data_IF_940545984105
#
_entry.id   IF_940545984105
#
_cell.length_a   1.000
_cell.length_b   1.000
_cell.length_c   1.000
_cell.angle_alpha   90.00
_cell.angle_beta   90.00
_cell.angle_gamma   90.00
#
_symmetry.space_group_name_H-M   'P 1'
#
loop_
_entity.id
_entity.type
_entity.pdbx_description
1 polymer ?
#
# COMPACT_ATOMS: atom_id res chain seq x y z
N UNK A 1 133.93 15.56 -52.24
CA UNK A 1 132.71 14.87 -51.58
C UNK A 1 133.72 14.38 -50.19
N UNK A 2 132.66 14.86 -48.97
CA UNK A 2 133.12 14.59 -47.53
C UNK A 2 133.29 12.51 -47.48
N UNK A 3 134.24 12.47 -46.83
CA UNK A 3 134.45 10.99 -46.81
C UNK A 3 133.43 10.76 -45.68
N UNK A 4 132.22 9.84 -45.34
CA UNK A 4 131.77 9.31 -44.26
C UNK A 4 132.54 8.31 -43.89
N UNK A 5 132.66 8.60 -42.24
CA UNK A 5 133.24 7.42 -41.53
C UNK A 5 132.38 6.37 -40.94
N UNK A 6 132.40 5.20 -40.81
CA UNK A 6 131.82 4.33 -39.87
C UNK A 6 132.41 3.97 -38.66
N UNK A 7 132.01 3.91 -37.46
CA UNK A 7 131.89 3.33 -36.10
C UNK A 7 131.28 2.86 -35.73
N UNK A 8 131.54 1.71 -35.09
CA UNK A 8 130.73 0.18 -34.16
C UNK A 8 130.84 0.25 -32.78
N UNK A 9 130.05 -0.08 -31.79
CA UNK A 9 130.58 -0.74 -30.30
C UNK A 9 129.66 -0.68 -29.57
N UNK A 10 129.34 -0.55 -28.18
CA UNK A 10 128.30 -0.24 -27.18
C UNK A 10 128.00 1.01 -26.81
N UNK A 11 126.83 1.57 -26.68
CA UNK A 11 126.29 2.58 -26.01
C UNK A 11 126.92 3.57 -25.40
N UNK A 12 127.75 2.43 -24.40
CA UNK A 12 128.86 3.52 -23.06
C UNK A 12 130.28 3.66 -23.92
N UNK A 13 130.34 3.04 -24.89
CA UNK A 13 131.35 3.36 -25.46
C UNK A 13 131.89 4.73 -26.35
N UNK A 14 129.78 4.53 -27.10
CA UNK A 14 129.78 5.78 -27.56
C UNK A 14 129.18 6.93 -26.94
N UNK A 15 128.81 6.76 -25.56
CA UNK A 15 129.03 7.67 -24.58
C UNK A 15 130.24 8.61 -23.95
N UNK A 16 131.14 7.88 -24.26
CA UNK A 16 132.66 8.16 -23.67
C UNK A 16 133.39 8.64 -24.88
N UNK A 17 132.80 9.19 -25.82
CA UNK A 17 133.02 9.84 -26.73
C UNK A 17 133.38 10.95 -26.59
N UNK A 18 134.10 12.47 -26.52
CA UNK A 18 134.13 13.44 -26.14
C UNK A 18 135.18 14.15 -26.64
N UNK A 19 135.14 15.12 -27.74
CA UNK A 19 133.70 15.49 -28.79
C UNK A 19 133.54 13.82 -29.71
N UNK A 20 132.22 14.23 -29.93
CA UNK A 20 131.70 13.01 -31.43
C UNK A 20 132.08 13.39 -32.69
N UNK A 21 132.76 13.03 -33.51
CA UNK A 21 132.94 13.49 -34.69
C UNK A 21 131.41 14.00 -35.65
N UNK A 22 131.33 14.95 -35.90
CA UNK A 22 129.80 14.85 -36.94
C UNK A 22 129.13 14.61 -37.78
N UNK A 23 130.64 13.90 -38.40
CA UNK A 23 130.98 13.26 -39.88
C UNK A 23 130.51 11.63 -39.80
N UNK A 24 130.92 11.38 -38.26
CA UNK A 24 130.78 9.42 -38.56
C UNK A 24 129.31 9.01 -38.29
N UNK A 25 129.12 8.30 -38.88
CA UNK A 25 127.63 7.46 -38.16
C UNK A 25 128.00 5.99 -37.36
N UNK A 26 127.76 6.27 -36.19
CA UNK A 26 127.99 5.37 -34.97
C UNK A 26 126.71 4.31 -35.05
N UNK A 27 126.89 3.02 -34.63
CA UNK A 27 126.25 1.84 -34.79
C UNK A 27 126.36 0.99 -33.29
N UNK A 28 125.40 0.94 -32.23
CA UNK A 28 125.57 0.79 -31.12
C UNK A 28 125.09 -1.12 -31.41
N UNK A 29 125.97 -1.69 -30.80
CA UNK A 29 125.63 -3.01 -31.31
C UNK A 29 125.27 -3.64 -29.85
N UNK A 30 124.81 -3.08 -28.96
CA UNK A 30 124.02 -3.33 -27.50
C UNK A 30 122.45 -2.92 -27.70
N UNK A 31 122.33 -1.28 -27.87
CA UNK A 31 121.23 -0.72 -28.06
C UNK A 31 120.54 -0.53 -29.37
N UNK A 32 120.92 -0.92 -30.58
CA UNK A 32 120.63 -1.14 -31.94
C UNK A 32 120.62 0.21 -32.66
N UNK A 33 121.05 1.42 -31.54
CA UNK A 33 120.92 3.12 -32.18
C UNK A 33 121.65 3.20 -33.37
N UNK A 34 121.36 4.09 -33.96
CA UNK A 34 122.53 4.75 -34.60
C UNK A 34 122.76 6.20 -34.29
N UNK A 35 123.79 6.95 -34.88
CA UNK A 35 123.56 8.23 -34.22
C UNK A 35 124.85 8.53 -35.55
N UNK A 36 124.46 9.73 -35.99
CA UNK A 36 125.55 10.90 -36.79
C UNK A 36 126.05 11.81 -35.78
N UNK A 37 127.28 11.82 -35.39
CA UNK A 37 127.75 12.78 -34.16
C UNK A 37 127.02 12.84 -32.92
N UNK A 38 126.22 13.57 -32.32
CA UNK A 38 125.68 13.75 -31.39
C UNK A 38 123.82 13.31 -32.03
N UNK A 39 123.61 13.79 -33.15
CA UNK A 39 121.96 12.79 -33.29
C UNK A 39 121.83 11.72 -33.28
N UNK A 40 120.90 11.17 -32.59
CA UNK A 40 119.98 9.64 -33.28
C UNK A 40 119.40 9.94 -33.63
N UNK A 41 119.16 9.09 -34.73
CA UNK A 41 118.36 8.66 -35.77
C UNK A 41 117.36 7.28 -35.85
N UNK A 42 117.46 6.51 -34.94
CA UNK A 42 116.46 5.18 -34.14
C UNK A 42 115.51 5.73 -33.85
N UNK A 43 115.63 6.48 -32.75
CA UNK A 43 114.21 6.87 -31.87
C UNK A 43 112.76 7.08 -32.54
N UNK A 44 112.03 6.18 -32.22
CA UNK A 44 110.13 5.85 -32.73
C UNK A 44 109.92 6.85 -32.06
N UNK A 45 110.58 7.32 -30.60
CA UNK A 45 109.31 8.07 -29.65
C UNK A 45 110.49 9.02 -28.71
N UNK A 46 109.59 10.06 -28.02
CA UNK A 46 110.11 10.72 -27.21
C UNK A 46 109.46 11.41 -26.49
N UNK A 47 110.08 11.11 -24.75
CA UNK A 47 109.31 11.77 -23.86
C UNK A 47 109.62 13.18 -23.96
N UNK A 48 108.73 13.99 -23.40
CA UNK A 48 108.81 15.56 -23.15
C UNK A 48 107.56 15.79 -22.44
N UNK A 49 108.07 17.12 -21.76
CA UNK A 49 107.30 18.11 -20.45
C UNK A 49 106.39 18.57 -21.52
N UNK A 50 106.64 19.22 -22.69
CA UNK A 50 106.12 20.23 -23.29
C UNK A 50 106.66 19.95 -24.93
N UNK A 51 105.52 20.05 -25.86
CA UNK A 51 105.73 20.12 -27.30
C UNK A 51 107.14 21.03 -27.95
N UNK A 52 107.78 20.33 -28.24
CA UNK A 52 108.91 21.28 -28.98
C UNK A 52 108.65 22.39 -29.70
N UNK A 53 108.86 23.75 -29.61
CA UNK A 53 108.85 24.97 -30.37
C UNK A 53 109.72 24.67 -31.63
N UNK A 54 110.80 24.28 -31.69
CA UNK A 54 111.96 23.95 -32.39
C UNK A 54 112.47 23.00 -32.72
N UNK A 55 113.04 22.49 -33.48
CA UNK A 55 113.80 21.38 -33.84
C UNK A 55 112.74 19.92 -33.78
N UNK A 56 111.56 20.23 -34.43
CA UNK A 56 110.52 19.15 -34.72
C UNK A 56 111.06 18.42 -35.89
N UNK A 57 110.89 17.03 -35.39
CA UNK A 57 111.35 15.98 -36.25
C UNK A 57 109.88 15.09 -36.78
N UNK A 58 109.75 15.09 -38.28
CA UNK A 58 109.02 14.78 -38.81
C UNK A 58 108.90 13.39 -38.54
N UNK A 59 107.55 12.36 -38.11
CA UNK A 59 107.70 10.48 -37.89
C UNK A 59 107.78 10.45 -36.86
N UNK A 60 108.24 11.45 -35.83
CA UNK A 60 108.90 10.78 -33.85
C UNK A 60 107.28 10.59 -33.33
N UNK A 61 106.94 9.92 -32.67
CA UNK A 61 105.75 9.74 -31.58
C UNK A 61 106.19 10.68 -30.70
N UNK A 62 105.86 11.83 -30.00
CA UNK A 62 106.43 12.62 -28.35
C UNK A 62 105.36 12.37 -27.71
N UNK A 63 105.57 11.38 -26.45
CA UNK A 63 105.21 11.28 -25.51
C UNK A 63 104.95 12.48 -24.36
N UNK A 64 103.92 13.13 -24.26
CA UNK A 64 104.08 14.01 -23.24
C UNK A 64 103.47 13.93 -21.58
N UNK A 65 103.96 14.24 -21.09
CA UNK A 65 104.49 13.65 -19.68
C UNK A 65 103.39 14.15 -18.76
N UNK A 66 103.32 15.02 -19.30
CA UNK A 66 102.24 16.32 -18.31
C UNK A 66 100.54 15.48 -18.55
N UNK A 67 100.21 14.78 -19.28
CA UNK A 67 98.83 14.70 -19.84
C UNK A 67 98.73 13.49 -20.46
N UNK A 68 100.01 12.37 -20.63
CA UNK A 68 100.05 11.42 -20.97
C UNK A 68 99.37 11.52 -22.71
N UNK A 69 99.49 12.85 -23.30
CA UNK A 69 99.09 12.75 -24.64
C UNK A 69 100.23 12.15 -25.91
N UNK A 70 99.94 11.79 -26.61
CA UNK A 70 100.59 11.10 -27.82
C UNK A 70 100.77 11.94 -28.80
N UNK A 71 101.97 12.43 -29.50
CA UNK A 71 101.65 13.87 -30.63
C UNK A 71 102.73 13.29 -31.76
N UNK A 72 102.06 13.41 -32.68
CA UNK A 72 103.39 13.12 -34.37
C UNK A 72 103.43 14.69 -35.00
N UNK A 73 104.82 14.60 -35.44
CA UNK A 73 105.25 15.90 -36.08
C UNK A 73 104.34 15.71 -37.37
N UNK A 74 103.90 16.15 -38.03
CA UNK A 74 103.68 15.37 -39.47
C UNK A 74 104.07 16.65 -40.47
N UNK A 75 105.01 17.54 -40.65
CA UNK A 75 105.46 18.57 -40.81
C UNK A 75 105.36 20.03 -40.76
N UNK A 76 104.27 19.96 -40.76
CA UNK A 76 103.17 21.53 -40.03
C UNK A 76 102.53 21.42 -39.01
N UNK A 77 102.05 20.60 -38.34
CA UNK A 77 101.61 20.42 -37.03
C UNK A 77 101.66 19.38 -36.14
N UNK A 78 101.60 19.34 -34.88
CA UNK A 78 101.59 18.00 -34.29
C UNK A 78 99.65 17.62 -34.08
N UNK A 79 99.76 16.21 -34.64
CA UNK A 79 98.71 15.62 -35.10
C UNK A 79 98.85 14.87 -33.24
N UNK A 80 97.56 14.99 -32.70
CA UNK A 80 97.28 14.08 -31.49
C UNK A 80 97.05 12.63 -32.02
N UNK A 81 97.64 11.71 -31.26
CA UNK A 81 97.31 10.24 -31.42
C UNK A 81 96.12 9.47 -30.35
N UNK A 82 95.68 9.95 -29.43
CA UNK A 82 95.20 9.08 -28.43
C UNK A 82 94.04 10.25 -27.84
N UNK A 83 92.92 9.74 -27.71
CA UNK A 83 92.11 10.54 -27.31
C UNK A 83 92.18 11.60 -25.74
N UNK A 84 91.65 12.65 -25.62
CA UNK A 84 92.24 13.31 -24.69
C UNK A 84 91.63 12.93 -23.31
N UNK A 85 91.50 12.15 -22.07
CA UNK A 85 90.94 12.32 -20.68
C UNK A 85 89.98 13.17 -20.19
N UNK A 86 88.95 13.17 -19.68
CA UNK A 86 88.78 14.44 -19.07
C UNK A 86 88.31 13.96 -17.44
N UNK A 87 88.53 14.62 -16.98
CA UNK A 87 88.40 14.93 -15.06
C UNK A 87 86.93 14.97 -14.35
N UNK A 88 86.58 15.56 -15.68
CA UNK A 88 84.78 15.88 -14.97
C UNK A 88 84.01 14.97 -16.18
N UNK A 89 82.86 14.87 -16.53
CA UNK A 89 81.99 14.12 -17.45
C UNK A 89 80.93 15.43 -17.56
N UNK A 90 81.16 16.05 -18.88
CA UNK A 90 80.49 17.30 -19.08
C UNK A 90 79.10 16.92 -19.40
N UNK A 91 78.10 17.93 -19.10
CA UNK A 91 76.82 17.63 -19.38
C UNK A 91 76.18 17.10 -20.71
N UNK A 92 76.96 18.21 -22.19
CA UNK A 92 77.33 17.92 -23.57
C UNK A 92 78.35 16.77 -24.00
N UNK A 93 78.48 15.90 -23.30
CA UNK A 93 79.65 14.90 -23.64
C UNK A 93 79.73 13.99 -24.87
N UNK A 94 81.07 14.53 -25.43
CA UNK A 94 81.21 13.20 -26.86
C UNK A 94 81.48 12.44 -26.95
N UNK A 95 81.74 11.28 -27.75
CA UNK A 95 82.74 10.04 -27.82
C UNK A 95 83.82 10.53 -27.99
N UNK A 96 84.56 11.48 -27.88
CA UNK A 96 85.86 11.79 -27.84
C UNK A 96 86.02 12.45 -26.40
N UNK A 97 85.14 12.58 -25.75
CA UNK A 97 85.21 12.32 -23.87
C UNK A 97 85.74 11.33 -23.33
N UNK A 98 86.71 10.23 -22.93
CA UNK A 98 87.06 9.62 -22.04
C UNK A 98 87.05 10.14 -20.83
N UNK A 99 86.12 9.59 -20.07
CA UNK A 99 86.25 10.27 -18.41
C UNK A 99 87.43 9.29 -17.69
N UNK A 100 88.40 9.86 -16.99
CA UNK A 100 88.94 8.78 -15.77
C UNK A 100 88.07 8.30 -14.98
N UNK A 101 88.71 7.36 -14.46
CA UNK A 101 87.45 6.70 -13.22
C UNK A 101 86.93 7.34 -11.98
N UNK A 102 87.93 8.72 -11.66
CA UNK A 102 87.26 9.10 -10.45
C UNK A 102 86.34 10.15 -11.47
N UNK A 103 86.34 10.70 -12.45
CA UNK A 103 85.32 11.52 -12.91
C UNK A 103 83.87 10.43 -13.07
N UNK A 104 83.83 9.34 -13.40
CA UNK A 104 82.84 8.51 -13.26
C UNK A 104 82.22 8.03 -12.05
N UNK A 105 82.99 7.98 -10.92
CA UNK A 105 83.06 7.58 -9.36
C UNK A 105 81.77 9.13 -8.91
N UNK A 106 82.73 9.72 -9.10
CA UNK A 106 81.89 11.77 -8.98
C UNK A 106 81.05 11.73 -9.91
N UNK A 107 80.66 11.18 -10.83
CA UNK A 107 79.29 11.92 -11.52
C UNK A 107 78.57 10.69 -10.75
N UNK A 108 78.32 9.50 -11.01
CA UNK A 108 77.38 8.68 -9.88
C UNK A 108 77.15 9.13 -9.07
N UNK A 109 78.11 9.07 -8.22
CA UNK A 109 77.69 9.37 -6.67
C UNK A 109 76.78 11.00 -6.74
N UNK A 110 77.24 11.37 -7.43
CA UNK A 110 76.59 13.00 -7.54
C UNK A 110 75.11 12.58 -7.83
N UNK A 111 74.88 12.16 -8.84
CA UNK A 111 73.69 11.06 -9.24
C UNK A 111 72.77 10.47 -8.94
N UNK A 112 73.40 9.54 -7.37
CA UNK A 112 73.19 8.99 -6.32
C UNK A 112 72.57 9.81 -5.24
N UNK A 113 73.45 10.89 -4.95
CA UNK A 113 73.29 12.20 -3.82
C UNK A 113 71.90 12.85 -4.26
N UNK A 114 72.10 12.81 -5.46
CA UNK A 114 70.13 14.08 -6.24
C UNK A 114 69.33 13.06 -5.81
N UNK A 115 69.09 11.77 -5.62
CA UNK A 115 68.21 10.93 -5.37
C UNK A 115 67.96 10.25 -4.10
N UNK A 116 68.95 9.95 -3.64
CA UNK A 116 69.22 9.68 -2.02
C UNK A 116 68.26 10.49 -0.87
N UNK A 117 67.60 10.08 0.16
CA UNK A 117 67.69 11.29 1.09
C UNK A 117 65.87 11.99 0.28
N UNK A 118 65.95 11.92 -0.64
CA UNK A 118 64.54 13.41 -0.91
C UNK A 118 63.56 12.69 -0.91
N UNK A 119 63.10 13.40 -0.01
CA UNK A 119 61.60 13.10 0.35
C UNK A 119 60.67 13.52 -0.69
N UNK A 120 59.83 12.51 -0.77
CA UNK A 120 58.80 12.73 -1.43
C UNK A 120 58.44 11.38 -2.97
N UNK A 121 60.14 11.23 -3.54
CA UNK A 121 60.65 10.25 -4.65
C UNK A 121 60.51 9.00 -4.54
N UNK A 122 60.92 8.85 -4.04
CA UNK A 122 60.81 7.21 -3.97
C UNK A 122 59.86 6.42 -2.71
N UNK A 123 59.76 5.31 -2.82
CA UNK A 123 59.13 4.68 -1.53
C UNK A 123 60.39 4.25 -0.40
N UNK A 124 60.32 4.63 0.58
CA UNK A 124 61.50 4.01 1.73
C UNK A 124 61.24 3.23 2.18
N UNK A 125 59.92 3.18 2.60
CA UNK A 125 58.74 1.80 3.64
C UNK A 125 57.31 1.94 3.22
N UNK A 126 56.97 0.19 3.48
CA UNK A 126 55.48 -0.23 3.05
C UNK A 126 55.19 -0.89 4.06
N UNK A 127 54.54 -0.57 5.11
CA UNK A 127 53.61 -1.18 6.43
C UNK A 127 52.37 -1.39 6.48
N UNK A 128 51.89 -2.61 7.19
CA UNK A 128 50.50 -3.17 7.18
C UNK A 128 50.28 -3.13 8.57
N UNK A 129 49.24 -2.50 8.73
CA UNK A 129 48.53 -3.37 10.60
C UNK A 129 47.45 -2.84 10.37
N UNK A 130 46.36 -4.29 10.86
CA UNK A 130 45.38 -3.75 10.80
C UNK A 130 44.31 -3.29 9.96
N UNK A 131 44.21 -2.94 8.73
CA UNK A 131 43.78 -2.50 7.58
C UNK A 131 43.88 -1.80 7.30
N UNK A 132 45.04 -0.97 7.53
CA UNK A 132 45.72 0.28 7.00
C UNK A 132 47.05 0.02 6.73
N UNK A 133 47.57 0.67 4.89
CA UNK A 133 48.30 0.39 4.72
C UNK A 133 48.50 1.76 4.51
N UNK A 134 50.79 1.69 5.11
CA UNK A 134 51.02 3.22 5.34
C UNK A 134 52.58 3.03 4.72
N UNK A 135 52.66 4.31 3.67
CA UNK A 135 53.50 3.98 2.74
C UNK A 135 54.15 5.48 2.81
N UNK A 136 55.60 5.41 2.89
CA UNK A 136 56.51 6.16 3.13
C UNK A 136 57.60 6.79 2.41
N UNK A 137 57.62 7.97 1.97
CA UNK A 137 58.67 8.44 0.74
C UNK A 137 59.57 9.28 1.64
N UNK A 138 60.37 8.70 2.36
CA UNK A 138 61.50 9.24 3.44
C UNK A 138 60.98 10.70 4.24
N UNK A 139 59.45 10.37 4.52
CA UNK A 139 58.56 11.78 5.30
C UNK A 139 57.59 10.61 6.07
N UNK A 140 56.69 11.76 6.95
CA UNK A 140 55.62 10.65 7.57
C UNK A 140 55.05 10.22 6.71
N UNK A 141 54.11 9.06 6.92
CA UNK A 141 53.78 8.17 6.13
C UNK A 141 52.32 8.19 5.47
N UNK A 142 52.18 8.13 4.21
CA UNK A 142 50.84 8.38 3.77
C UNK A 142 49.58 7.35 4.07
N UNK A 143 48.68 7.20 5.11
CA UNK A 143 48.29 5.82 5.55
C UNK A 143 46.82 5.98 4.65
N UNK A 144 46.15 4.87 4.25
CA UNK A 144 45.39 4.45 3.00
C UNK A 144 44.40 3.43 3.84
N UNK A 145 43.57 3.66 4.77
CA UNK A 145 42.71 2.17 5.35
C UNK A 145 41.94 1.70 3.94
N UNK A 146 41.94 0.12 4.00
CA UNK A 146 41.41 -0.79 3.25
C UNK A 146 39.57 -0.71 3.13
N UNK A 147 39.54 0.34 2.89
CA UNK A 147 37.84 0.78 3.06
C UNK A 147 37.14 -0.19 2.70
N UNK A 148 36.31 -1.25 3.31
CA UNK A 148 35.21 -2.20 2.47
C UNK A 148 35.48 -3.47 2.78
N UNK A 149 36.49 -3.88 3.11
CA UNK A 149 37.55 -5.08 3.26
C UNK A 149 37.02 -5.93 4.84
N UNK A 150 36.22 -6.82 4.44
CA UNK A 150 35.93 -7.77 5.71
C UNK A 150 37.30 -8.34 6.46
N UNK A 151 37.30 -8.63 7.25
CA UNK A 151 38.20 -9.02 8.52
C UNK A 151 37.29 -9.68 9.32
N UNK A 152 38.37 -11.12 10.04
CA UNK A 152 37.69 -12.11 11.23
C UNK A 152 36.26 -11.75 11.34
N UNK A 153 35.46 -12.57 10.64
CA UNK A 153 33.93 -13.05 10.09
C UNK A 153 33.41 -13.88 11.44
N UNK A 154 32.74 -13.37 12.35
CA UNK A 154 32.14 -14.73 13.21
C UNK A 154 31.13 -14.73 13.35
N UNK A 155 30.13 -16.16 13.80
CA UNK A 155 28.77 -16.90 13.83
C UNK A 155 28.51 -16.95 15.32
N UNK A 156 27.58 -16.23 15.95
CA UNK A 156 27.15 -16.19 17.00
C UNK A 156 25.63 -17.64 17.13
N UNK A 157 26.12 -18.45 17.15
CA UNK A 157 25.26 -19.28 17.32
C UNK A 157 23.82 -19.35 18.03
N UNK A 158 23.55 -18.57 19.16
CA UNK A 158 22.62 -17.75 20.15
C UNK A 158 21.69 -17.31 19.35
N UNK A 159 22.50 -16.18 18.79
CA UNK A 159 21.40 -15.30 17.92
C UNK A 159 21.38 -15.54 16.61
N UNK A 160 21.94 -16.61 15.70
CA UNK A 160 22.09 -16.97 14.80
C UNK A 160 22.17 -15.63 13.41
N UNK A 161 23.51 -15.27 14.42
CA UNK A 161 24.20 -13.68 13.47
C UNK A 161 25.39 -14.09 12.80
N UNK A 162 25.69 -13.63 12.07
CA UNK A 162 26.86 -13.71 11.20
C UNK A 162 27.44 -12.06 11.29
N UNK A 163 28.49 -11.70 12.14
CA UNK A 163 29.09 -10.46 12.16
C UNK A 163 30.81 -9.95 11.16
N UNK A 164 30.60 -9.21 10.30
CA UNK A 164 31.55 -9.02 9.04
C UNK A 164 32.01 -7.83 9.74
N UNK A 165 32.82 -7.83 10.99
CA UNK A 165 33.45 -6.47 10.87
C UNK A 165 34.58 -6.33 9.53
N UNK A 166 34.64 -4.84 8.85
CA UNK A 166 34.88 -4.07 8.14
C UNK A 166 35.80 -3.07 8.30
N UNK A 167 36.90 -3.07 7.53
CA UNK A 167 37.99 -1.84 7.64
C UNK A 167 37.51 -0.52 7.02
N UNK A 168 37.51 0.43 8.17
CA UNK A 168 36.85 1.93 7.80
C UNK A 168 35.70 2.29 7.68
N UNK A 169 35.04 1.09 8.41
CA UNK A 169 33.08 1.40 7.99
C UNK A 169 32.71 0.52 9.08
N UNK A 170 31.05 0.21 9.28
CA UNK A 170 30.24 0.00 9.98
C UNK A 170 30.59 -1.92 10.03
N UNK A 171 30.29 -3.04 10.92
CA UNK A 171 30.33 -4.20 10.60
C UNK A 171 28.87 -4.40 10.31
N UNK A 172 29.08 -5.58 9.05
CA UNK A 172 28.25 -5.99 8.71
C UNK A 172 27.36 -6.98 9.34
N UNK A 173 26.32 -6.94 9.50
CA UNK A 173 25.67 -8.20 9.92
C UNK A 173 24.02 -8.28 10.09
N UNK A 174 24.61 -9.93 9.50
CA UNK A 174 23.51 -10.72 8.94
C UNK A 174 22.79 -10.87 9.47
N UNK A 175 21.75 -11.21 10.28
CA UNK A 175 20.43 -12.20 10.86
C UNK A 175 20.11 -13.36 9.92
N UNK A 176 20.08 -14.60 10.52
CA UNK A 176 19.96 -15.65 9.10
C UNK A 176 18.08 -15.80 9.88
N UNK A 177 17.33 -14.81 10.93
CA UNK A 177 16.64 -15.50 11.30
C UNK A 177 16.47 -17.30 12.29
N UNK A 178 15.75 -16.94 13.32
CA UNK A 178 15.65 -18.03 13.90
C UNK A 178 14.20 -18.47 13.44
N UNK A 179 14.40 -20.02 12.48
CA UNK A 179 13.18 -20.85 12.48
C UNK A 179 12.09 -20.73 13.59
N UNK A 180 10.81 -20.27 13.48
CA UNK A 180 10.28 -20.27 14.81
C UNK A 180 9.45 -21.37 14.30
N UNK A 181 9.96 -22.49 14.83
CA UNK A 181 9.35 -23.98 14.60
C UNK A 181 8.17 -24.25 15.77
N UNK A 182 7.47 -24.91 15.90
CA UNK A 182 6.36 -25.58 17.41
C UNK A 182 6.98 -26.24 18.00
N UNK A 183 7.70 -25.61 19.31
CA UNK A 183 8.11 -26.63 20.16
C UNK A 183 7.18 -27.63 20.73
N UNK A 184 6.03 -27.59 21.02
CA UNK A 184 5.10 -28.40 21.58
C UNK A 184 3.93 -27.85 21.78
N UNK A 185 2.34 -28.24 21.72
CA UNK A 185 1.12 -28.25 21.77
C UNK A 185 0.31 -28.49 22.85
N UNK A 186 -0.54 -27.94 23.50
CA UNK A 186 -1.14 -28.05 24.76
C UNK A 186 -2.32 -28.05 24.84
N UNK A 187 -3.61 -28.49 25.50
CA UNK A 187 -5.23 -28.16 25.40
C UNK A 187 -5.41 -27.43 26.48
N UNK A 188 -5.49 -26.31 26.85
CA UNK A 188 -5.44 -25.46 28.23
C UNK A 188 -7.12 -25.55 28.72
N UNK A 189 -7.31 -25.80 29.17
CA UNK A 189 -8.65 -26.74 29.79
C UNK A 189 -9.50 -25.49 30.11
N UNK A 190 -8.83 -24.37 30.74
CA UNK A 190 -9.93 -23.36 31.12
C UNK A 190 -10.12 -22.77 30.34
N UNK A 191 -9.42 -21.99 29.37
CA UNK A 191 -9.37 -20.98 28.37
C UNK A 191 -9.87 -21.71 27.00
N UNK A 192 -10.36 -23.15 26.64
CA UNK A 192 -10.87 -23.80 26.21
C UNK A 192 -9.51 -23.73 24.79
N UNK A 193 -8.47 -23.42 25.06
CA UNK A 193 -7.24 -23.25 23.46
C UNK A 193 -6.80 -24.34 23.36
N UNK A 194 -6.48 -24.50 22.39
CA UNK A 194 -4.94 -25.11 21.87
C UNK A 194 -4.03 -24.18 21.78
N UNK A 195 -2.96 -24.41 22.53
CA UNK A 195 -1.64 -23.27 22.57
C UNK A 195 -0.32 -24.09 22.23
N UNK A 196 -0.06 -23.23 21.17
CA UNK A 196 1.17 -23.61 20.27
C UNK A 196 2.47 -23.07 20.83
N UNK A 197 2.87 -23.81 21.88
CA UNK A 197 4.23 -22.91 21.95
C UNK A 197 5.34 -23.06 20.74
N UNK A 198 5.86 -21.26 20.50
CA UNK A 198 6.87 -21.44 19.38
C UNK A 198 8.61 -21.59 20.34
N UNK A 199 9.21 -22.23 18.87
CA UNK A 199 10.90 -21.91 19.67
C UNK A 199 11.48 -20.40 20.32
N UNK A 200 10.75 -19.39 20.26
CA UNK A 200 10.59 -18.38 20.59
C UNK A 200 10.23 -18.08 22.36
N UNK A 201 9.44 -19.28 22.38
CA UNK A 201 8.61 -18.65 23.66
C UNK A 201 7.29 -18.29 23.73
N UNK A 202 7.10 -17.76 22.36
CA UNK A 202 5.96 -17.02 22.20
C UNK A 202 4.79 -18.20 22.28
N UNK A 203 3.35 -17.98 22.57
CA UNK A 203 2.39 -19.00 22.21
C UNK A 203 1.09 -18.56 21.37
N UNK A 204 0.99 -19.50 20.70
CA UNK A 204 0.16 -18.91 19.57
C UNK A 204 -1.29 -19.66 20.26
N UNK A 205 -2.42 -19.26 20.41
CA UNK A 205 -3.85 -19.80 20.85
C UNK A 205 -4.96 -19.50 19.60
N UNK A 206 -5.26 -20.93 19.36
CA UNK A 206 -6.59 -21.01 18.94
C UNK A 206 -7.91 -21.61 19.72
N UNK A 207 -8.85 -20.51 19.40
CA UNK A 207 -9.56 -20.80 20.33
C UNK A 207 -10.38 -21.82 19.83
N UNK A 208 -10.95 -22.71 20.49
CA UNK A 208 -11.86 -24.56 20.22
C UNK A 208 -13.04 -24.66 21.02
N UNK A 209 -13.44 -23.34 21.73
CA UNK A 209 -14.41 -23.25 23.21
C UNK A 209 -15.37 -24.27 22.30
N UNK A 210 -15.90 -23.19 21.09
CA UNK A 210 -17.31 -23.33 20.36
C UNK A 210 -16.66 -25.10 19.74
N UNK A 211 -15.83 -25.58 19.59
CA UNK A 211 -15.90 -26.69 18.69
C UNK A 211 -16.43 -27.74 20.09
N UNK A 212 -16.28 -27.72 20.89
CA UNK A 212 -15.93 -28.96 22.02
C UNK A 212 -16.98 -28.08 23.47
N UNK A 213 -18.02 -27.54 22.70
CA UNK A 213 -18.99 -27.12 23.97
C UNK A 213 -19.97 -28.53 24.23
N UNK A 214 -19.58 -28.65 25.30
CA UNK A 214 -20.67 -30.48 26.05
C UNK A 214 -22.07 -29.46 26.35
N UNK A 215 -23.09 -29.74 25.58
CA UNK A 215 -24.26 -29.50 26.50
C UNK A 215 -24.67 -30.10 27.21
N UNK A 216 -25.09 -29.59 28.45
CA UNK A 216 -25.46 -29.98 29.65
C UNK A 216 -26.98 -30.31 29.83
N UNK A 217 -27.75 -31.10 30.31
CA UNK A 217 -29.43 -31.10 30.02
C UNK A 217 -29.72 -30.75 31.47
N UNK A 218 -30.66 -30.11 31.26
CA UNK A 218 -31.34 -29.62 32.75
C UNK A 218 -32.65 -30.13 33.18
N UNK A 219 -32.76 -30.25 34.21
CA UNK A 219 -34.34 -30.73 35.06
C UNK A 219 -35.04 -29.75 35.22
N UNK A 220 -36.35 -29.45 35.18
CA UNK A 220 -37.25 -28.08 35.28
C UNK A 220 -38.65 -28.88 35.96
N UNK A 221 -39.36 -28.32 36.18
CA UNK A 221 -40.44 -28.90 36.79
C UNK A 221 -41.35 -29.71 36.05
N UNK A 222 -41.58 -29.65 35.06
CA UNK A 222 -42.43 -29.26 33.72
C UNK A 222 -41.81 -30.37 33.19
N UNK A 223 -40.40 -30.81 32.50
CA UNK A 223 -39.15 -31.80 32.04
C UNK A 223 -38.45 -31.86 32.10
N UNK A 224 -37.78 -33.22 31.90
CA UNK A 224 -36.11 -33.41 32.13
C UNK A 224 -35.53 -33.78 31.09
N UNK A 225 -34.22 -32.52 30.97
CA UNK A 225 -33.60 -32.83 29.42
C UNK A 225 -32.41 -33.55 29.96
N UNK A 226 -31.72 -34.46 28.88
CA UNK A 226 -30.54 -35.36 29.56
C UNK A 226 -29.99 -35.35 27.75
N UNK A 227 -28.38 -35.64 28.20
CA UNK A 227 -27.54 -35.78 26.66
C UNK A 227 -27.10 -36.93 27.08
N UNK A 228 -26.78 -37.97 26.33
CA UNK A 228 -26.48 -38.89 26.52
C UNK A 228 -24.78 -38.45 26.24
N UNK A 229 -24.24 -39.61 26.62
CA UNK A 229 -22.44 -39.82 25.89
C UNK A 229 -22.07 -39.75 24.39
N UNK A 230 -23.28 -40.54 23.95
CA UNK A 230 -22.74 -40.46 22.05
C UNK A 230 -23.66 -39.27 21.72
N UNK A 231 -23.40 -37.52 22.38
CA UNK A 231 -23.90 -36.84 22.19
C UNK A 231 -25.89 -36.34 21.91
N UNK A 232 -26.97 -37.69 22.19
CA UNK A 232 -27.49 -37.47 21.64
C UNK A 232 -28.57 -36.80 22.82
N UNK A 233 -29.67 -36.11 22.69
CA UNK A 233 -30.48 -34.85 23.15
C UNK A 233 -31.80 -35.42 23.63
N UNK A 234 -32.30 -35.83 24.99
CA UNK A 234 -33.50 -36.76 25.13
C UNK A 234 -34.22 -35.54 26.16
N UNK A 235 -35.66 -35.66 25.94
CA UNK A 235 -36.29 -34.79 27.17
C UNK A 235 -37.81 -35.90 27.35
N UNK A 236 -37.91 -35.55 28.64
CA UNK A 236 -39.21 -36.80 29.28
C UNK A 236 -39.71 -35.41 29.94
N UNK A 237 -41.38 -35.36 29.48
CA UNK A 237 -42.01 -34.46 30.02
C UNK A 237 -42.22 -35.33 31.20
N UNK A 238 -42.95 -34.13 32.15
CA UNK A 238 -43.08 -34.64 33.83
C UNK A 238 -45.31 -34.30 34.11
N UNK A 239 -45.45 -35.41 33.46
CA UNK A 239 -47.05 -35.48 34.07
C UNK A 239 -47.11 -35.27 35.51
N UNK A 240 -48.47 -34.13 35.77
CA UNK A 240 -48.71 -33.62 37.07
C UNK A 240 -49.66 -34.84 37.48
N UNK A 241 -49.19 -35.13 39.29
CA UNK A 241 -49.85 -36.27 39.90
C UNK A 241 -51.07 -35.78 40.47
N UNK A 242 -51.08 -34.16 40.66
CA UNK A 242 -52.77 -33.46 41.50
C UNK A 242 -53.96 -34.67 40.59
N UNK A 243 -55.24 -34.38 41.51
CA UNK A 243 -56.21 -34.93 41.17
C UNK A 243 -56.95 -34.14 40.23
N UNK A 244 -57.61 -35.34 39.21
CA UNK A 244 -58.24 -33.95 37.81
C UNK A 244 -57.36 -33.95 37.07
N UNK A 245 -56.03 -34.29 36.86
CA UNK A 245 -55.66 -33.86 35.65
C UNK A 245 -55.85 -35.12 34.83
N UNK A 246 -56.21 -34.62 33.35
CA UNK A 246 -56.54 -35.32 32.10
C UNK A 246 -55.73 -35.82 31.16
N UNK A 247 -54.42 -34.64 31.56
CA UNK A 247 -53.66 -35.13 30.67
C UNK A 247 -52.81 -36.55 30.93
N UNK A 248 -52.27 -37.40 30.05
CA UNK A 248 -51.74 -38.38 29.44
C UNK A 248 -50.88 -38.82 28.42
N UNK A 249 -49.50 -39.65 28.96
CA UNK A 249 -48.26 -39.82 27.80
C UNK A 249 -48.63 -41.12 27.22
N UNK A 250 -48.68 -41.16 26.21
CA UNK A 250 -49.26 -41.95 25.05
C UNK A 250 -47.93 -42.23 24.09
N UNK A 251 -47.91 -43.86 23.34
CA UNK A 251 -46.76 -44.03 22.38
C UNK A 251 -46.24 -42.86 21.53
N UNK A 252 -47.73 -42.09 21.28
CA UNK A 252 -47.41 -41.11 20.12
C UNK A 252 -46.96 -40.01 20.59
N UNK A 253 -47.80 -39.26 21.98
CA UNK A 253 -46.75 -38.10 22.72
C UNK A 253 -48.25 -37.72 23.40
N UNK A 254 -48.40 -36.29 23.74
CA UNK A 254 -49.52 -35.61 24.76
C UNK A 254 -50.46 -36.35 24.76
N UNK A 255 -51.33 -37.13 25.48
CA UNK A 255 -52.82 -36.63 24.75
C UNK A 255 -53.93 -36.44 26.61
N UNK A 256 -55.18 -35.52 26.00
CA UNK A 256 -55.81 -35.63 26.77
C UNK A 256 -57.48 -35.57 26.99
N UNK A 257 -57.97 -36.38 27.72
CA UNK A 257 -59.71 -36.69 27.89
C UNK A 257 -60.78 -35.68 27.72
N UNK A 258 -61.77 -35.43 27.27
CA UNK A 258 -61.94 -34.54 27.15
C UNK A 258 -63.82 -34.90 27.14
N UNK A 259 -63.89 -35.65 28.84
CA UNK A 259 -65.15 -36.13 28.67
C UNK A 259 -66.35 -35.33 28.72
N UNK A 260 -67.84 -35.83 28.10
CA UNK A 260 -68.82 -35.42 27.65
C UNK A 260 -69.70 -34.54 29.23
N UNK A 261 -69.77 -33.04 29.23
CA UNK A 261 -70.43 -33.21 30.22
C UNK A 261 -71.86 -33.40 31.22
N UNK A 262 -72.41 -34.08 29.99
CA UNK A 262 -73.61 -34.54 30.16
C UNK A 262 -73.63 -35.76 29.27
N UNK A 263 -74.62 -37.00 30.34
CA UNK A 263 -74.78 -38.52 29.22
C UNK A 263 -75.63 -38.45 28.23
N UNK A 264 -75.85 -39.44 27.31
CA UNK A 264 -76.73 -39.30 26.62
C UNK A 264 -78.30 -39.65 27.08
N UNK A 265 -78.56 -40.07 28.18
CA UNK A 265 -79.56 -40.20 29.40
C UNK A 265 -80.45 -39.22 29.73
N UNK A 266 -79.60 -38.37 30.07
CA UNK A 266 -79.64 -37.08 30.76
C UNK A 266 -80.52 -36.14 29.43
N UNK A 267 -79.80 -36.37 27.85
CA UNK A 267 -80.52 -35.50 27.08
C UNK A 267 -81.76 -35.95 26.58
N UNK A 268 -81.80 -37.41 26.71
CA UNK A 268 -83.03 -37.85 26.01
C UNK A 268 -84.57 -37.71 27.02
N UNK A 269 -84.11 -37.55 28.19
CA UNK A 269 -85.36 -37.72 29.45
C UNK A 269 -85.78 -36.26 29.27
N UNK A 270 -84.86 -35.01 29.01
CA UNK A 270 -85.29 -33.80 28.88
C UNK A 270 -86.03 -33.25 27.19
N UNK A 271 -85.53 -33.95 26.45
CA UNK A 271 -86.36 -33.88 25.02
C UNK A 271 -87.53 -34.53 24.79
N UNK A 272 -87.46 -35.66 25.72
CA UNK A 272 -89.04 -36.57 25.81
C UNK A 272 -90.15 -35.94 27.01
N UNK A 273 -89.92 -34.92 28.11
CA UNK A 273 -90.76 -33.91 28.65
C UNK A 273 -91.02 -32.98 27.31
N UNK A 274 -90.52 -32.10 26.59
CA UNK A 274 -91.05 -31.22 25.91
C UNK A 274 -91.50 -31.87 24.55
N UNK A 275 -91.48 -33.26 24.22
CA UNK A 275 -92.54 -34.12 22.89
C UNK A 275 -93.89 -34.64 24.17
N UNK A 276 -93.89 -34.79 24.96
CA UNK A 276 -94.90 -34.87 25.81
C UNK A 276 -96.22 -33.92 26.01
N UNK A 277 -95.42 -32.68 26.38
CA UNK A 277 -96.09 -31.70 26.66
C UNK A 277 -96.94 -30.62 25.02
N UNK A 278 -95.83 -31.33 24.07
CA UNK A 278 -96.51 -30.62 22.56
C UNK A 278 -97.74 -31.87 22.12
N UNK A 279 -97.66 -33.07 22.45
CA UNK A 279 -98.70 -33.89 22.07
C UNK A 279 -100.01 -33.63 23.12
N UNK A 280 -99.77 -33.16 24.10
CA UNK A 280 -100.80 -32.76 24.75
C UNK A 280 -101.57 -31.78 24.32
N UNK A 281 -100.71 -30.57 24.22
CA UNK A 281 -101.74 -29.05 23.33
C UNK A 281 -102.14 -29.43 22.00
N UNK A 282 -101.57 -30.54 21.11
CA UNK A 282 -102.09 -31.05 20.10
C UNK A 282 -103.53 -31.35 20.45
N UNK A 283 -103.81 -32.26 21.51
CA UNK A 283 -105.06 -32.85 21.44
C UNK A 283 -106.31 -31.99 22.37
N UNK A 284 -105.73 -30.77 22.59
CA UNK A 284 -106.92 -29.94 23.27
C UNK A 284 -107.74 -29.24 22.43
N UNK A 285 -108.82 -29.39 22.46
CA UNK A 285 -109.67 -29.21 21.62
C UNK A 285 -110.52 -27.62 22.29
N UNK A 286 -109.98 -27.57 23.21
CA UNK A 286 -110.43 -26.35 24.71
C UNK A 286 -109.68 -24.89 24.08
N UNK A 287 -108.37 -24.90 23.87
CA UNK A 287 -108.07 -24.20 23.71
C UNK A 287 -108.09 -23.34 22.23
N UNK A 288 -108.23 -24.41 21.43
CA UNK A 288 -108.91 -24.39 19.97
C UNK A 288 -110.65 -24.27 20.11
N UNK A 289 -110.91 -23.63 18.72
CA UNK A 289 -112.59 -23.45 19.08
C UNK A 289 -113.05 -24.61 18.04
N UNK A 290 -114.42 -25.27 18.91
CA UNK A 290 -114.57 -25.44 18.23
C UNK A 290 -115.81 -25.90 17.52
N UNK A 291 -115.57 -26.92 16.43
CA UNK A 291 -116.28 -27.05 15.58
C UNK A 291 -118.12 -27.07 14.94
N UNK A 292 -118.66 -26.60 15.84
CA UNK A 292 -119.79 -26.08 16.28
C UNK A 292 -119.49 -24.49 16.47
N UNK A 293 -118.46 -24.21 17.31
CA UNK A 293 -118.29 -22.65 17.72
C UNK A 293 -118.18 -22.13 16.03
N UNK A 294 -117.17 -22.73 15.57
CA UNK A 294 -116.91 -22.16 13.77
C UNK A 294 -118.09 -22.04 13.62
N UNK A 295 -119.22 -23.11 13.52
CA UNK A 295 -120.45 -22.93 12.23
C UNK A 295 -120.99 -21.24 13.19
N UNK A 296 -120.99 -21.53 14.41
CA UNK A 296 -121.89 -20.03 14.77
C UNK A 296 -120.81 -18.93 14.26
N UNK A 297 -119.63 -18.50 13.97
CA UNK A 297 -119.13 -17.57 13.90
C UNK A 297 -119.29 -17.23 12.37
N UNK A 298 -119.33 -18.18 11.85
CA UNK A 298 -119.60 -18.27 10.27
C UNK A 298 -120.59 -17.83 9.44
N UNK A 299 -122.03 -17.74 11.03
CA UNK A 299 -123.21 -16.89 10.23
C UNK A 299 -123.37 -15.85 10.67
N UNK A 300 -122.40 -14.85 11.44
CA UNK A 300 -122.42 -13.25 11.25
C UNK A 300 -121.99 -12.82 10.13
N UNK A 301 -122.72 -11.33 10.02
CA UNK A 301 -123.14 -10.32 8.83
C UNK A 301 -121.37 -10.84 8.19
N UNK A 302 -121.23 -10.92 6.69
CA UNK A 302 -120.80 -10.34 5.98
C UNK A 302 -120.47 -8.83 5.74
N UNK A 303 -118.80 -9.13 5.37
CA UNK A 303 -118.69 -7.50 4.44
C UNK A 303 -119.48 -6.83 4.25
N UNK A 304 -119.55 -7.64 3.12
CA UNK A 304 -120.69 -7.23 1.83
C UNK A 304 -122.15 -7.20 2.17
N UNK A 305 -122.40 -7.76 3.38
CA UNK A 305 -123.95 -6.92 3.58
C UNK A 305 -123.67 -5.66 4.41
N UNK A 306 -122.93 -5.60 4.96
CA UNK A 306 -122.05 -4.82 5.68
C UNK A 306 -122.23 -3.14 4.92
N UNK A 307 -121.33 -3.18 3.72
CA UNK A 307 -121.03 -2.67 2.93
C UNK A 307 -122.62 -2.08 2.36
N UNK A 308 -123.49 -2.89 2.01
CA UNK A 308 -124.60 -2.82 1.10
C UNK A 308 -125.61 -2.08 1.93
N UNK A 309 -125.62 -2.14 3.36
CA UNK A 309 -126.61 -1.30 4.07
C UNK A 309 -126.03 -0.04 4.13
N UNK A 310 -124.48 0.24 4.28
CA UNK A 310 -123.46 1.78 4.49
C UNK A 310 -124.25 2.24 3.16
N UNK A 311 -123.94 1.58 2.18
CA UNK A 311 -123.90 2.55 0.87
C UNK A 311 -125.68 3.09 0.65
N UNK A 312 -126.73 1.92 1.22
CA UNK A 312 -128.33 2.44 1.09
C UNK A 312 -128.31 3.97 2.26
N UNK A 313 -128.23 3.92 2.99
CA UNK A 313 -127.67 4.68 4.18
C UNK A 313 -127.39 6.27 3.15
N UNK A 314 -126.09 6.18 2.89
CA UNK A 314 -125.44 7.29 2.33
C UNK A 314 -126.44 7.79 1.01
N UNK A 315 -126.96 6.91 0.48
CA UNK A 315 -127.55 7.14 -0.38
C UNK A 315 -129.09 8.01 -0.31
N UNK A 316 -129.42 7.84 0.67
CA UNK A 316 -131.12 7.91 1.02
C UNK A 316 -130.26 9.61 2.03
N UNK A 317 -129.21 9.90 2.75
CA UNK A 317 -128.75 11.20 2.79
C UNK A 317 -128.35 12.02 1.87
N UNK A 318 -127.46 11.07 0.88
CA UNK A 318 -127.28 12.17 -0.14
C UNK A 318 -128.77 13.07 -0.74
N UNK A 319 -129.80 12.21 -0.78
CA UNK A 319 -131.16 12.71 -1.31
C UNK A 319 -131.29 13.86 -1.06
N UNK A 320 -131.67 13.52 0.21
CA UNK A 320 -132.20 14.91 1.40
C UNK A 320 -131.47 16.12 1.32
N UNK A 321 -130.01 16.15 1.61
CA UNK A 321 -129.32 17.12 1.54
C UNK A 321 -129.65 17.90 0.24
N UNK A 322 -129.56 17.36 -0.92
CA UNK A 322 -129.53 17.93 -2.53
C UNK A 322 -130.97 18.82 -2.15
N UNK A 323 -131.93 18.06 -1.70
CA UNK A 323 -133.74 18.49 -1.64
C UNK A 323 -133.72 19.90 -0.65
N UNK A 324 -132.69 19.72 0.31
CA UNK A 324 -132.19 21.01 1.36
C UNK A 324 -131.75 22.40 1.20
N UNK A 325 -130.69 21.87 -0.32
CA UNK A 325 -129.98 22.69 -0.77
C UNK A 325 -130.65 23.41 -1.70
N UNK A 326 -131.59 22.69 -2.82
CA UNK A 326 -132.08 23.22 -3.55
C UNK A 326 -133.18 24.38 -3.13
N UNK A 327 -134.47 23.80 -2.05
CA UNK A 327 -135.53 24.49 -0.87
C UNK A 327 -134.59 25.89 -0.66
N UNK A 328 -133.23 25.82 0.22
CA UNK A 328 -132.45 27.02 0.23
C UNK A 328 -132.39 27.83 -0.59
N UNK A 329 -131.52 27.55 -1.86
CA UNK A 329 -131.35 28.31 -3.07
C UNK A 329 -132.80 29.10 -3.56
N UNK A 330 -133.73 28.54 -3.71
CA UNK A 330 -134.95 28.87 -4.15
C UNK A 330 -135.12 29.73 -2.80
N UNK A 331 -135.13 29.70 -1.94
CA UNK A 331 -135.51 30.63 -0.53
C UNK A 331 -134.96 31.99 -0.49
N UNK A 332 -133.35 32.09 -0.89
CA UNK A 332 -132.20 33.14 -0.94
C UNK A 332 -132.51 33.73 -2.74
N UNK A 333 -133.33 33.39 -3.61
CA UNK A 333 -133.93 34.09 -4.35
C UNK A 333 -134.74 34.51 -4.15
N UNK A 334 -135.95 33.96 -3.91
CA UNK A 334 -137.37 34.92 -3.69
C UNK A 334 -136.72 36.07 -2.45
N UNK A 335 -135.60 35.89 -2.00
CA UNK A 335 -135.45 36.88 -0.59
C UNK A 335 -134.36 38.04 -1.30
N UNK A 336 -133.92 37.69 -2.40
CA UNK A 336 -133.21 38.54 -3.25
C UNK A 336 -134.24 39.55 -4.18
N UNK A 337 -135.04 38.98 -4.85
CA UNK A 337 -136.25 38.89 -5.52
C UNK A 337 -136.61 40.06 -4.65
N UNK A 338 -137.60 40.38 -3.70
CA UNK A 338 -138.11 41.14 -2.84
C UNK A 338 -136.86 42.08 -2.30
N UNK A 339 -135.84 42.20 -1.68
CA UNK A 339 -135.34 43.76 -1.81
C UNK A 339 -134.89 43.99 -3.05
N UNK A 340 -134.43 43.69 -3.65
CA UNK A 340 -134.43 44.29 -5.32
C UNK A 340 -135.70 44.75 -5.61
N UNK A 341 -137.21 44.50 -5.29
CA UNK A 341 -138.42 45.21 -5.55
C UNK A 341 -138.48 46.40 -4.63
N UNK A 342 -138.01 46.03 -3.39
CA UNK A 342 -138.14 47.36 -2.21
C UNK A 342 -137.25 48.73 -2.48
N UNK A 343 -135.98 47.94 -3.20
CA UNK A 343 -135.16 49.00 -3.76
C UNK A 343 -135.34 49.82 -4.91
N UNK A 344 -135.67 49.40 -5.51
CA UNK A 344 -137.07 49.70 -7.24
C UNK A 344 -137.66 50.75 -6.90
N UNK A 345 -138.28 50.33 -5.75
CA UNK A 345 -139.80 51.92 -5.37
C UNK A 345 -139.05 52.46 -4.28
N UNK A 346 -137.60 52.54 -3.39
CA UNK A 346 -137.32 53.39 -3.06
C UNK A 346 -136.53 54.58 -3.86
N UNK A 347 -135.64 53.99 -4.90
CA UNK A 347 -134.68 54.68 -6.46
C UNK A 347 -135.98 55.50 -6.84
N UNK A 348 -137.44 55.26 -7.18
CA UNK A 348 -138.29 55.60 -8.17
C UNK A 348 -138.80 57.20 -7.06
N UNK A 349 -138.70 56.93 -5.98
CA UNK A 349 -139.10 58.07 -5.14
C UNK A 349 -137.93 59.06 -4.45
N UNK A 350 -136.85 58.91 -4.68
CA UNK A 350 -135.90 59.65 -4.74
C UNK A 350 -135.46 60.24 -6.06
N UNK A 351 -136.23 59.88 -7.06
CA UNK A 351 -135.91 60.86 -8.51
C UNK A 351 -137.34 61.74 -8.64
N UNK A 352 -138.35 61.68 -8.12
CA UNK A 352 -139.39 62.42 -8.12
C UNK A 352 -138.85 63.35 -7.22
N UNK A 353 -138.15 63.06 -5.91
CA UNK A 353 -138.16 64.56 -5.00
C UNK A 353 -136.73 65.55 -5.15
N UNK A 354 -135.94 65.24 -6.94
CA UNK A 354 -134.95 65.24 -7.12
C UNK A 354 -135.44 66.91 -8.18
N UNK A 355 -135.35 68.38 -7.35
CA UNK A 355 -135.88 69.51 -7.68
C UNK A 355 -134.85 69.72 -9.04
N UNK A 356 -134.26 70.19 -9.94
CA UNK A 356 -133.40 70.54 -11.13
C UNK A 356 -133.42 72.16 -10.68
N UNK A 357 -132.20 72.94 -10.13
CA UNK A 357 -132.33 74.17 -10.06
C UNK A 357 -131.73 74.99 -11.58
N UNK A 358 -132.33 75.76 -12.23
CA UNK A 358 -131.76 76.11 -13.62
C UNK A 358 -130.96 77.44 -12.77
N UNK A 359 -129.20 77.30 -13.82
CA UNK A 359 -128.36 78.16 -13.52
C UNK A 359 -128.70 79.26 -14.67
N UNK A 360 -128.91 80.40 -14.78
CA UNK A 360 -129.58 81.31 -14.77
C UNK A 360 -127.97 82.12 -15.95
N UNK A 361 -128.67 83.46 -16.54
CA UNK A 361 -127.80 84.18 -17.08
C UNK A 361 -126.50 83.93 -18.20
N UNK A 362 -126.70 84.20 -19.17
CA UNK A 362 -126.37 85.54 -19.99
C UNK A 362 -124.30 85.04 -20.23
N UNK A 363 -124.21 85.32 -21.69
CA UNK A 363 -123.38 85.71 -22.52
C UNK A 363 -121.75 85.00 -22.57
N UNK A 364 -121.42 84.55 -23.64
CA UNK A 364 -120.13 84.71 -24.34
C UNK A 364 -120.21 83.37 -24.77
N UNK A 365 -120.17 83.40 -26.29
CA UNK A 365 -119.47 83.64 -27.84
C UNK A 365 -118.34 82.68 -27.73
N UNK A 366 -118.02 82.32 -29.04
CA UNK A 366 -116.87 82.05 -29.35
C UNK A 366 -115.75 80.97 -29.43
N UNK A 367 -116.03 80.46 -30.98
CA UNK A 367 -114.53 79.93 -31.36
C UNK A 367 -113.78 78.66 -30.82
N UNK A 368 -113.95 77.09 -31.44
CA UNK A 368 -113.72 76.92 -32.96
C UNK A 368 -114.05 75.91 -33.13
#
# INVERSE_FOLDING_TARGET
MAQVKFSYGTKARYDALSPKDMDTLYFTTDTLQLFKGTAEYTKTSKMVSALPTTGQIQGIIYFRMTDYSMHIWNGVEFVQLNKSTVTQIPADATDNDIPTTKAVADYVNAKVAAVEGIKGKFVTDVTYNAGVLSVAKGDEPVTTTLTGVVHEPTYDAETRTIKLPVFGGDTLTIALGKDLVVKNGTYNTKDKNIELTLTSGDVIKIPVGSLIDIYTGVATPSAEVTVSADNKISVAVKVSAKANNTLTLEEDGLYVSVPDAYTKTEVDTKVKTIQDALNTHAKDTTVHITAAEREAWNVKVSQTELKNSHDDAVSVAAADATKKADAALAGAKTYTDGLNTAMDGRVKVVEKALTWKPIDDTGASAET
#
